data_IF_347978896329
#
_entry.id   IF_347978896329
#
_cell.length_a   1.000
_cell.length_b   1.000
_cell.length_c   1.000
_cell.angle_alpha   90.00
_cell.angle_beta   90.00
_cell.angle_gamma   90.00
#
_symmetry.space_group_name_H-M   'P 1'
#
loop_
_entity.id
_entity.type
_entity.pdbx_description
1 polymer ?
#
# COMPACT_ATOMS: atom_id res chain seq x y z
N UNK A 1 18.53 -3.55 5.04
CA UNK A 1 18.46 -2.71 5.71
C UNK A 1 18.67 -3.41 7.41
N UNK A 2 19.53 -3.25 8.24
CA UNK A 2 20.35 -3.76 8.95
C UNK A 2 18.97 -3.05 10.45
N UNK A 3 19.17 -4.24 11.79
CA UNK A 3 18.37 -3.42 13.01
C UNK A 3 19.04 -2.30 13.26
N UNK A 4 20.45 -2.13 12.75
CA UNK A 4 20.83 -0.80 13.34
C UNK A 4 19.96 0.34 12.57
N UNK A 5 20.12 0.45 11.35
CA UNK A 5 19.41 1.44 10.23
C UNK A 5 17.94 1.76 10.94
N UNK A 6 17.38 0.25 11.32
CA UNK A 6 15.74 0.08 11.47
C UNK A 6 15.53 1.30 12.78
N UNK A 7 16.60 0.90 13.85
CA UNK A 7 16.18 1.76 14.96
C UNK A 7 16.88 3.38 14.95
N UNK A 8 17.53 3.46 14.34
CA UNK A 8 18.26 4.89 13.73
C UNK A 8 16.61 5.55 13.23
N UNK A 9 15.55 5.46 12.46
CA UNK A 9 15.17 5.38 11.78
C UNK A 9 13.97 5.73 12.78
N UNK A 10 13.36 4.75 13.74
CA UNK A 10 12.79 5.22 14.48
C UNK A 10 13.09 6.18 15.33
N UNK A 11 14.37 5.94 15.54
CA UNK A 11 14.49 7.56 16.72
C UNK A 11 14.88 8.90 16.23
N UNK A 12 14.67 8.82 14.92
CA UNK A 12 14.64 9.96 13.89
C UNK A 12 13.15 10.87 13.94
N UNK A 13 12.18 9.40 13.65
CA UNK A 13 11.08 9.71 14.00
C UNK A 13 10.69 10.64 15.11
N UNK A 14 10.90 9.61 16.09
CA UNK A 14 10.85 10.13 17.56
C UNK A 14 10.81 11.64 17.78
N UNK A 15 12.49 11.98 17.40
CA UNK A 15 12.67 12.90 17.89
C UNK A 15 11.78 14.48 17.42
N UNK A 16 11.58 14.14 16.37
CA UNK A 16 10.80 15.22 15.42
C UNK A 16 9.30 15.26 15.76
N UNK A 17 9.11 14.22 16.49
CA UNK A 17 7.36 14.15 16.95
C UNK A 17 6.66 13.21 15.76
N UNK A 18 7.11 13.46 14.28
CA UNK A 18 6.72 12.29 13.39
C UNK A 18 6.43 11.16 13.63
N UNK A 19 6.98 9.98 14.82
CA UNK A 19 6.77 9.49 14.76
C UNK A 19 4.87 8.64 15.51
N UNK A 20 4.65 9.71 15.91
CA UNK A 20 3.01 9.52 16.59
C UNK A 20 1.98 10.31 15.21
N UNK A 21 2.65 10.69 14.61
CA UNK A 21 1.99 11.36 13.14
C UNK A 21 0.89 10.19 12.73
N UNK A 22 -0.28 10.48 12.54
CA UNK A 22 -1.45 9.14 12.13
C UNK A 22 -1.23 9.45 10.63
N UNK A 23 -1.55 8.41 10.06
CA UNK A 23 -1.20 8.08 8.49
C UNK A 23 -2.64 8.97 7.51
N UNK A 24 -3.43 8.58 8.31
CA UNK A 24 -4.45 9.64 7.75
C UNK A 24 -4.31 11.01 7.45
N UNK A 25 -3.15 11.52 8.15
CA UNK A 25 -1.93 12.37 7.43
C UNK A 25 -1.59 13.14 6.07
N UNK A 26 -1.22 12.06 5.57
CA UNK A 26 -0.44 11.89 4.59
C UNK A 26 -0.85 10.69 3.37
N UNK A 27 -1.53 9.76 3.23
CA UNK A 27 -1.91 8.52 3.16
C UNK A 27 -2.81 9.83 1.36
N UNK A 28 -2.28 8.62 0.65
CA UNK A 28 -2.88 8.94 -0.79
C UNK A 28 -4.28 8.55 -0.77
N UNK A 29 -5.34 9.73 -1.09
CA UNK A 29 -6.67 8.90 -0.86
C UNK A 29 -7.20 9.38 -2.38
N UNK A 30 -6.46 9.13 -3.34
CA UNK A 30 -6.93 9.06 -5.03
C UNK A 30 -6.89 7.57 -4.82
N UNK A 31 -8.00 6.82 -4.73
CA UNK A 31 -8.11 5.31 -4.48
C UNK A 31 -8.11 4.92 -6.24
N UNK A 32 -7.73 3.99 -6.48
CA UNK A 32 -7.89 3.03 -7.50
C UNK A 32 -8.31 2.19 -7.54
N UNK A 33 -9.06 1.21 -7.09
CA UNK A 33 -9.78 -0.29 -6.55
C UNK A 33 -10.18 -0.95 -8.23
N UNK A 34 -10.11 -2.12 -7.82
CA UNK A 34 -9.80 -3.27 -8.91
C UNK A 34 -11.16 -4.00 -7.79
N UNK A 35 -11.90 -4.57 -9.45
CA UNK A 35 -13.01 -5.67 -8.92
C UNK A 35 -12.53 -7.37 -9.21
N UNK A 36 -12.64 -8.22 -8.37
CA UNK A 36 -12.37 -9.59 -8.41
C UNK A 36 -12.65 -9.89 -10.45
N UNK A 37 -13.39 -9.00 -10.85
CA UNK A 37 -13.84 -9.71 -11.88
C UNK A 37 -12.86 -9.08 -12.85
N UNK A 38 -12.66 -8.24 -12.72
CA UNK A 38 -11.63 -7.33 -13.47
C UNK A 38 -10.17 -8.65 -14.53
N UNK A 39 -9.94 -8.33 -15.99
CA UNK A 39 -9.49 -8.99 -16.57
C UNK A 39 -7.93 -8.61 -16.34
N UNK A 40 -7.18 -9.54 -16.37
CA UNK A 40 -5.33 -9.34 -16.33
C UNK A 40 -4.90 -8.06 -17.10
N UNK A 41 -5.92 -8.05 -18.70
CA UNK A 41 -5.28 -6.95 -19.59
C UNK A 41 -5.92 -6.02 -19.21
N UNK A 42 -7.12 -5.62 -18.85
CA UNK A 42 -7.43 -4.01 -18.08
C UNK A 42 -6.98 -3.77 -16.67
N UNK A 43 -6.31 -4.97 -16.12
CA UNK A 43 -5.75 -4.50 -14.73
C UNK A 43 -4.31 -3.77 -15.32
N UNK A 44 -3.95 -4.33 -15.92
CA UNK A 44 -2.14 -3.89 -16.72
C UNK A 44 -2.31 -2.35 -17.48
N UNK A 45 -3.47 -2.32 -18.10
CA UNK A 45 -3.92 -1.07 -18.74
C UNK A 45 -3.60 -0.14 -17.40
N UNK A 46 -4.77 -0.07 -16.29
CA UNK A 46 -5.05 0.72 -15.40
C UNK A 46 -3.27 0.69 -14.82
N UNK A 47 -2.58 0.02 -14.30
CA UNK A 47 -1.80 0.41 -13.77
C UNK A 47 -0.81 0.92 -14.84
N UNK A 48 -0.73 1.20 -16.16
CA UNK A 48 0.17 1.90 -17.15
C UNK A 48 -0.37 3.30 -16.90
N UNK A 49 -1.62 2.98 -17.15
CA UNK A 49 -2.20 4.75 -16.92
C UNK A 49 -2.10 5.59 -15.96
N UNK A 50 -1.84 4.85 -14.71
CA UNK A 50 -1.70 5.70 -13.36
C UNK A 50 -0.57 5.52 -12.64
N UNK A 51 0.41 4.77 -13.51
CA UNK A 51 1.87 4.21 -12.79
C UNK A 51 2.09 4.06 -11.51
N UNK A 52 1.39 3.04 -11.35
CA UNK A 52 0.74 2.55 -10.10
C UNK A 52 1.53 0.97 -10.13
N UNK A 53 1.99 0.43 -9.14
CA UNK A 53 2.85 -0.78 -8.44
C UNK A 53 1.61 -1.76 -7.86
N UNK A 54 0.86 -1.95 -7.47
CA UNK A 54 -0.18 -2.59 -7.02
C UNK A 54 -1.62 -1.83 -6.62
N UNK A 55 -2.58 -2.22 -5.88
CA UNK A 55 -3.51 -1.89 -6.04
C UNK A 55 -4.38 -3.00 -4.88
N UNK A 56 -5.63 -2.30 -4.11
CA UNK A 56 -5.97 -2.98 -3.49
C UNK A 56 -7.53 -3.80 -4.41
N UNK A 57 -7.81 -4.44 -3.89
CA UNK A 57 -8.83 -5.61 -4.79
C UNK A 57 -10.09 -5.69 -3.95
N UNK A 58 -11.14 -5.09 -4.28
CA UNK A 58 -12.60 -5.14 -3.66
C UNK A 58 -13.54 -5.99 -4.35
N UNK A 59 -14.73 -6.03 -3.25
CA UNK A 59 -15.67 -7.02 -3.61
C UNK A 59 -16.93 -5.69 -4.59
N UNK A 60 -18.01 -6.93 -4.83
CA UNK A 60 -19.19 -5.91 -4.95
C UNK A 60 -19.72 -4.75 -3.61
N UNK A 61 -19.43 -4.87 -2.92
CA UNK A 61 -19.50 -4.01 -1.38
C UNK A 61 -18.80 -3.37 -1.44
N UNK A 62 -17.63 -2.82 -2.01
CA UNK A 62 -16.74 -1.87 -2.34
C UNK A 62 -15.74 -2.46 -0.83
N UNK A 63 -15.68 -3.72 -0.11
CA UNK A 63 -14.29 -4.20 0.94
C UNK A 63 -13.57 -4.61 0.13
N UNK A 64 -12.77 -4.63 0.75
CA UNK A 64 -11.42 -4.98 0.52
C UNK A 64 -11.25 -6.30 0.60
N UNK A 65 -11.10 -7.32 -0.14
CA UNK A 65 -10.82 -8.56 -0.38
C UNK A 65 -9.16 -9.46 -0.64
N UNK A 66 -8.56 -8.38 -0.91
CA UNK A 66 -7.10 -8.88 -1.61
C UNK A 66 -6.05 -7.71 -2.23
N UNK A 67 -5.21 -7.62 -2.50
CA UNK A 67 -4.04 -6.93 -3.16
C UNK A 67 -3.78 -7.74 -4.22
N UNK A 68 -3.29 -6.60 -5.53
CA UNK A 68 -1.83 -7.07 -6.37
C UNK A 68 -1.13 -6.49 -6.88
N UNK A 69 -0.23 -6.89 -6.82
CA UNK A 69 0.80 -6.41 -7.74
C UNK A 69 1.60 -6.50 -8.53
N UNK A 70 2.82 -5.62 -9.03
CA UNK A 70 2.77 -5.59 -10.78
C UNK A 70 3.57 -6.94 -10.84
N UNK A 71 3.99 -7.57 -9.75
CA UNK A 71 4.80 -8.85 -9.97
C UNK A 71 3.86 -9.99 -10.23
N UNK A 72 2.96 -9.86 -9.58
CA UNK A 72 1.13 -10.85 -9.57
C UNK A 72 1.14 -10.63 -10.94
N UNK A 73 0.73 -9.28 -11.53
CA UNK A 73 0.50 -9.21 -13.14
C UNK A 73 1.40 -9.83 -14.28
N UNK A 74 2.61 -9.98 -13.68
CA UNK A 74 3.66 -10.41 -14.90
C UNK A 74 3.86 -11.39 -14.53
N UNK A 75 3.47 -12.51 -13.55
CA UNK A 75 3.58 -14.23 -13.62
C UNK A 75 2.35 -14.11 -14.76
N UNK A 76 1.09 -13.57 -14.54
CA UNK A 76 0.13 -14.26 -14.89
C UNK A 76 -0.15 -13.34 -16.16
N UNK A 77 0.35 -12.60 -16.78
CA UNK A 77 0.52 -11.87 -18.11
C UNK A 77 1.57 -12.96 -18.58
N UNK A 78 2.08 -13.82 -18.67
CA UNK A 78 3.50 -14.98 -18.91
C UNK A 78 2.57 -16.17 -18.91
N UNK A 79 1.65 -16.58 -18.06
CA UNK A 79 1.41 -18.02 -17.81
C UNK A 79 0.08 -18.21 -18.02
N UNK A 80 -0.76 -17.01 -18.54
CA UNK A 80 -2.64 -17.46 -18.84
C UNK A 80 -2.62 -16.18 -19.67
N UNK A 81 -4.02 -16.23 -19.83
CA UNK A 81 -4.56 -15.90 -21.15
C UNK A 81 -5.13 -14.36 -20.36
N UNK A 82 -5.07 -13.10 -21.59
CA UNK A 82 -5.29 -11.89 -20.74
C UNK A 82 -6.38 -11.58 -20.63
N UNK A 83 -7.64 -11.97 -21.00
CA UNK A 83 -8.77 -11.67 -21.15
C UNK A 83 -9.54 -12.89 -20.00
N UNK A 84 -9.14 -13.27 -19.28
CA UNK A 84 -9.07 -14.34 -17.90
C UNK A 84 -9.33 -13.17 -16.89
N UNK A 85 -9.85 -13.96 -15.91
CA UNK A 85 -10.12 -12.45 -14.60
C UNK A 85 -9.07 -12.26 -13.83
N UNK A 86 -8.47 -11.96 -12.88
CA UNK A 86 -7.21 -11.44 -12.31
C UNK A 86 -7.02 -12.08 -11.17
N UNK A 87 -5.93 -13.07 -10.49
CA UNK A 87 -5.44 -13.76 -9.38
C UNK A 87 -5.18 -12.20 -7.84
N UNK A 88 -5.66 -12.21 -7.03
CA UNK A 88 -4.77 -11.50 -6.33
C UNK A 88 -4.68 -12.76 -4.91
N UNK A 89 -4.06 -11.57 -3.94
CA UNK A 89 -3.40 -12.65 -2.75
C UNK A 89 -4.72 -11.73 -2.07
N UNK A 90 -4.78 -12.88 -1.31
CA UNK A 90 -6.23 -12.85 -0.21
C UNK A 90 -5.72 -12.73 1.65
N UNK A 91 -4.78 -12.67 2.09
CA UNK A 91 -3.47 -12.82 2.75
C UNK A 91 -3.43 -11.20 2.70
N UNK A 92 -4.07 -10.06 3.19
CA UNK A 92 -3.93 -8.97 3.47
C UNK A 92 -2.88 -7.91 4.55
N UNK A 93 -2.30 -7.59 4.37
CA UNK A 93 -1.64 -6.62 5.59
C UNK A 93 -2.15 -5.27 5.49
N UNK A 94 -2.97 -5.07 6.32
CA UNK A 94 -3.31 -3.70 5.96
C UNK A 94 -3.49 -2.37 7.24
N UNK A 95 -3.32 -1.40 7.47
CA UNK A 95 -3.48 -0.35 8.50
C UNK A 95 -4.67 0.46 8.74
N UNK A 96 -4.74 1.15 9.72
CA UNK A 96 -6.22 2.21 9.73
C UNK A 96 -5.91 3.33 10.19
N UNK A 97 -6.82 4.28 9.55
CA UNK A 97 -6.09 6.21 9.76
C UNK A 97 -5.25 6.48 10.56
N UNK A 98 -5.70 5.54 11.63
CA UNK A 98 -4.94 6.03 12.91
C UNK A 98 -4.07 5.22 13.30
N UNK A 99 -3.88 4.57 12.74
CA UNK A 99 -1.89 3.53 12.59
C UNK A 99 -1.07 4.88 12.30
N UNK A 100 -0.10 5.02 13.30
CA UNK A 100 1.02 5.90 13.41
C UNK A 100 2.49 6.04 12.69
N UNK A 101 2.95 6.94 11.78
CA UNK A 101 4.01 6.36 11.19
C UNK A 101 5.17 5.32 11.98
N UNK A 102 5.40 5.49 13.12
CA UNK A 102 6.16 4.74 13.58
C UNK A 102 5.62 3.45 13.63
N UNK A 103 4.41 3.43 13.45
CA UNK A 103 4.02 1.75 12.81
C UNK A 103 3.98 1.42 11.49
N UNK A 104 4.05 2.34 10.83
CA UNK A 104 3.90 1.43 9.22
C UNK A 104 5.36 1.41 9.34
N UNK A 105 6.50 2.70 9.44
CA UNK A 105 7.67 2.00 9.50
C UNK A 105 8.56 0.50 9.58
N UNK A 106 8.07 0.02 10.95
CA UNK A 106 8.39 -0.89 11.54
C UNK A 106 7.24 -2.32 10.13
N UNK A 107 5.84 -1.84 9.70
CA UNK A 107 5.96 -2.90 9.01
C UNK A 107 6.17 -3.12 7.76
N UNK A 108 6.56 -1.69 7.16
CA UNK A 108 7.53 -1.61 6.03
C UNK A 108 9.31 -2.31 5.98
N UNK A 109 9.66 -2.24 7.19
CA UNK A 109 10.80 -2.72 7.42
C UNK A 109 10.54 -4.64 7.83
N UNK A 110 9.43 -4.67 8.40
CA UNK A 110 9.18 -6.19 8.83
C UNK A 110 8.91 -7.38 7.70
N UNK A 111 8.08 -6.52 6.85
CA UNK A 111 7.24 -7.01 5.45
C UNK A 111 8.07 -6.88 4.24
N UNK A 112 8.71 -5.89 4.15
CA UNK A 112 9.30 -5.50 3.22
C UNK A 112 8.17 -5.55 1.80
N UNK A 113 7.03 -4.44 1.78
CA UNK A 113 6.38 -4.29 1.56
C UNK A 113 6.37 -2.64 0.71
N UNK A 114 6.21 -2.46 -0.41
CA UNK A 114 5.96 -1.09 -1.22
C UNK A 114 5.05 -0.32 -1.11
N UNK A 115 3.87 -1.24 -0.66
CA UNK A 115 2.65 -0.42 -0.06
C UNK A 115 1.81 -0.94 0.64
N UNK A 116 0.73 -0.61 1.50
CA UNK A 116 -0.12 -1.04 2.50
C UNK A 116 -1.35 -0.15 2.29
N UNK A 117 -2.72 -0.86 1.99
CA UNK A 117 -4.09 -0.14 2.13
C UNK A 117 -4.19 -0.09 3.62
N UNK A 118 -5.03 1.52 3.36
CA UNK A 118 -5.39 1.53 4.76
C UNK A 118 -7.22 1.51 4.49
N UNK A 119 -7.56 1.06 6.06
CA UNK A 119 -8.90 0.37 5.98
C UNK A 119 -9.27 0.36 6.85
N UNK A 120 -10.62 0.71 7.12
CA UNK A 120 -11.86 1.33 8.31
C UNK A 120 -12.32 -0.27 8.91
N UNK A 121 -12.77 -0.10 9.71
CA UNK A 121 -13.55 -1.20 10.98
C UNK A 121 -14.56 -2.05 9.67
N UNK A 122 -15.14 -1.45 8.81
CA UNK A 122 -16.20 -2.34 7.91
C UNK A 122 -14.96 -2.67 6.92
N UNK A 123 -13.92 -2.47 7.10
CA UNK A 123 -13.08 -3.24 5.66
C UNK A 123 -12.98 -2.42 4.39
N UNK A 124 -13.74 -0.51 4.18
CA UNK A 124 -13.29 -0.44 3.41
C UNK A 124 -11.95 0.47 3.30
N UNK A 125 -11.70 0.67 2.10
CA UNK A 125 -10.59 1.04 1.77
C UNK A 125 -10.46 2.58 1.97
N UNK A 126 -9.65 3.20 2.87
CA UNK A 126 -9.77 4.67 2.82
C UNK A 126 -8.43 5.61 2.50
N UNK A 127 -7.28 4.93 1.88
CA UNK A 127 -6.23 5.16 1.55
C UNK A 127 -5.61 4.10 1.25
N UNK A 128 -4.28 4.32 0.73
CA UNK A 128 -3.15 3.47 0.66
C UNK A 128 -1.70 4.34 0.97
N UNK A 129 -0.93 4.11 1.29
CA UNK A 129 0.33 4.28 2.08
C UNK A 129 1.26 3.83 1.52
N UNK A 130 2.67 4.18 0.97
CA UNK A 130 3.54 3.10 -0.05
C UNK A 130 4.70 4.04 0.36
N UNK A 131 5.84 3.48 0.29
CA UNK A 131 7.39 4.14 0.86
C UNK A 131 7.40 5.68 0.81
N UNK A 132 7.16 5.76 -0.94
CA UNK A 132 7.31 7.11 -0.90
C UNK A 132 6.49 8.36 -0.48
N UNK A 133 5.12 7.90 -0.34
CA UNK A 133 4.16 8.79 0.66
C UNK A 133 5.08 9.09 2.29
N UNK A 134 5.49 8.29 2.58
CA UNK A 134 6.20 7.63 3.57
C UNK A 134 7.94 8.68 3.73
N UNK A 135 8.24 8.79 2.28
CA UNK A 135 9.46 10.04 2.76
C UNK A 135 9.51 10.73 1.96
N UNK A 136 7.99 10.98 1.63
CA UNK A 136 7.92 12.65 1.14
C UNK A 136 7.50 13.35 2.31
N UNK A 137 6.66 12.24 3.16
CA UNK A 137 6.43 13.22 4.46
C UNK A 137 7.69 13.50 5.40
N UNK A 138 8.37 12.54 5.80
CA UNK A 138 9.63 12.79 6.33
C UNK A 138 10.35 14.41 6.17
N UNK A 139 10.83 13.85 4.84
CA UNK A 139 11.42 15.01 4.04
C UNK A 139 10.88 16.77 4.31
N UNK A 140 9.65 16.63 4.50
CA UNK A 140 8.91 18.06 4.41
C UNK A 140 8.33 18.36 5.19
N UNK A 141 8.51 17.81 6.32
CA UNK A 141 8.19 17.93 8.26
C UNK A 141 9.32 17.70 8.95
N UNK A 142 10.73 17.25 8.44
CA UNK A 142 11.37 17.22 9.42
C UNK A 142 12.39 18.61 9.07
N UNK A 143 13.26 19.14 10.27
CA UNK A 143 14.28 19.88 10.06
C UNK A 143 15.22 19.85 10.05
N UNK A 144 15.92 18.10 9.47
CA UNK A 144 16.96 17.66 9.04
C UNK A 144 17.51 17.95 8.23
#
# INVERSE_FOLDING_TARGET
MNELNHKKILEKASKANLGEIEVSQFMSTNLILLKANYTVKSTIETFRVHHISGAPVVDYQDKIIGVISEYDLLIQAASRLLSGPIDYKSKIVAIYPETTLKDVLVIFYKKKLKWVPVINENNYVKGVVSRIDVLNFIATHSDL
#
